data_IF_954027841806
#
_entry.id   IF_954027841806
#
_cell.length_a   1.000
_cell.length_b   1.000
_cell.length_c   1.000
_cell.angle_alpha   90.00
_cell.angle_beta   90.00
_cell.angle_gamma   90.00
#
_symmetry.space_group_name_H-M   'P 1'
#
loop_
_entity.id
_entity.type
_entity.pdbx_description
1 polymer ?
#
# COMPACT_ATOMS: atom_id res chain seq x y z
N UNK A 1 19.03 -13.48 -58.90
CA UNK A 1 18.10 -12.51 -57.89
C UNK A 1 18.02 -11.02 -57.75
N UNK A 2 17.07 -10.52 -57.85
CA UNK A 2 17.06 -9.41 -58.01
C UNK A 2 17.91 -8.22 -56.87
N UNK A 3 18.51 -7.19 -57.09
CA UNK A 3 18.90 -6.16 -55.95
C UNK A 3 17.98 -5.19 -56.26
N UNK A 4 18.03 -3.91 -55.43
CA UNK A 4 18.90 -3.86 -54.66
C UNK A 4 18.31 -2.24 -54.17
N UNK A 5 19.10 -1.57 -53.01
CA UNK A 5 18.36 -0.62 -52.32
C UNK A 5 19.34 0.47 -52.47
N UNK A 6 19.12 2.00 -52.22
CA UNK A 6 18.22 2.88 -52.13
C UNK A 6 18.76 4.16 -52.72
N UNK A 7 18.11 5.11 -52.31
CA UNK A 7 18.39 6.84 -52.75
C UNK A 7 18.66 7.31 -53.80
N UNK A 8 17.74 8.26 -54.12
CA UNK A 8 18.63 10.36 -54.25
C UNK A 8 17.36 10.74 -54.93
N UNK A 9 17.27 11.99 -54.52
CA UNK A 9 16.03 13.16 -54.25
C UNK A 9 16.30 13.68 -56.13
N UNK A 10 15.71 13.89 -56.85
CA UNK A 10 16.06 15.45 -57.57
C UNK A 10 15.11 16.18 -58.22
N UNK A 11 14.88 17.18 -57.84
CA UNK A 11 13.46 18.24 -58.24
C UNK A 11 13.36 18.25 -60.30
N UNK A 12 12.49 18.45 -60.70
CA UNK A 12 12.03 19.36 -61.70
C UNK A 12 10.98 20.33 -61.90
N UNK A 13 11.30 21.70 -61.78
CA UNK A 13 10.36 22.84 -62.10
C UNK A 13 9.42 23.08 -63.47
N UNK A 14 8.05 22.88 -63.72
CA UNK A 14 7.92 23.13 -64.48
C UNK A 14 6.31 24.52 -64.44
N UNK A 15 6.62 25.60 -64.95
CA UNK A 15 5.83 26.62 -65.03
C UNK A 15 4.78 26.79 -65.55
N UNK A 16 3.34 26.98 -64.65
CA UNK A 16 1.83 27.66 -65.40
C UNK A 16 1.28 28.39 -65.03
N UNK A 17 0.74 29.41 -65.85
CA UNK A 17 1.03 30.85 -65.84
C UNK A 17 -0.26 31.41 -65.00
N UNK A 18 -0.38 32.91 -64.46
CA UNK A 18 -1.55 33.84 -63.60
C UNK A 18 -2.41 33.61 -64.48
N UNK A 19 -4.19 33.37 -63.62
CA UNK A 19 -5.45 33.65 -64.37
C UNK A 19 -6.14 33.82 -62.73
N UNK A 20 -6.71 35.15 -62.97
CA UNK A 20 -8.10 35.40 -63.01
C UNK A 20 -8.70 35.59 -61.11
N UNK A 21 -9.25 36.51 -60.70
CA UNK A 21 -9.41 36.81 -59.13
C UNK A 21 -11.05 35.91 -59.19
N UNK A 22 -11.01 35.47 -58.17
CA UNK A 22 -12.61 34.92 -57.87
C UNK A 22 -12.19 35.33 -56.46
N UNK A 23 -12.78 36.13 -55.74
CA UNK A 23 -13.34 36.25 -54.15
C UNK A 23 -14.12 35.42 -54.13
N UNK A 24 -13.88 34.03 -53.65
CA UNK A 24 -15.23 33.82 -52.68
C UNK A 24 -14.43 33.06 -51.36
N UNK A 25 -15.32 33.56 -50.59
CA UNK A 25 -15.46 33.39 -49.36
C UNK A 25 -15.33 31.95 -48.70
N UNK A 26 -14.28 31.26 -48.10
CA UNK A 26 -14.31 29.99 -47.64
C UNK A 26 -14.46 30.38 -46.04
N UNK A 27 -16.16 30.75 -45.72
CA UNK A 27 -16.70 30.51 -44.33
C UNK A 27 -15.76 29.41 -43.63
N UNK A 28 -16.00 29.67 -41.90
CA UNK A 28 -15.16 28.48 -41.15
C UNK A 28 -16.37 28.35 -40.90
N UNK A 29 -16.67 26.98 -41.08
CA UNK A 29 -17.65 25.95 -40.96
C UNK A 29 -17.82 25.59 -38.90
N UNK A 30 -18.61 26.74 -38.73
CA UNK A 30 -19.08 26.58 -37.28
C UNK A 30 -20.48 25.73 -37.57
N UNK A 31 -20.11 24.55 -37.48
CA UNK A 31 -21.40 23.62 -36.98
C UNK A 31 -22.65 24.13 -36.46
N UNK A 32 -23.58 24.34 -37.31
CA UNK A 32 -24.97 24.72 -37.06
C UNK A 32 -25.98 24.08 -36.54
N UNK A 33 -26.12 22.80 -35.96
CA UNK A 33 -26.71 21.89 -35.15
C UNK A 33 -27.15 22.91 -34.02
N UNK A 34 -29.01 22.65 -33.96
CA UNK A 34 -28.88 23.11 -33.61
C UNK A 34 -29.29 22.78 -31.82
N UNK A 35 -28.89 23.72 -30.99
CA UNK A 35 -28.41 23.13 -29.61
C UNK A 35 -30.18 22.44 -29.37
N UNK A 36 -29.95 21.30 -29.78
CA UNK A 36 -31.30 20.65 -29.59
C UNK A 36 -32.08 20.14 -28.66
N UNK A 37 -31.55 20.77 -27.27
CA UNK A 37 -32.11 20.88 -26.15
C UNK A 37 -31.29 19.18 -24.91
N UNK A 38 -30.97 18.64 -26.20
CA UNK A 38 -29.64 17.17 -25.60
C UNK A 38 -29.33 17.86 -24.20
N UNK A 39 -30.01 16.70 -23.26
CA UNK A 39 -29.61 16.93 -21.50
C UNK A 39 -29.02 15.21 -21.25
N UNK A 40 -28.32 15.23 -20.67
CA UNK A 40 -27.25 14.38 -20.61
C UNK A 40 -27.36 13.98 -18.50
N UNK A 41 -27.70 12.78 -18.07
CA UNK A 41 -27.46 12.69 -15.97
C UNK A 41 -27.02 11.31 -16.43
N UNK A 42 -26.34 11.60 -15.34
CA UNK A 42 -25.81 9.93 -14.57
C UNK A 42 -26.39 9.98 -13.04
N UNK A 43 -26.99 9.07 -12.63
CA UNK A 43 -27.40 8.51 -11.36
C UNK A 43 -27.03 7.53 -10.78
N UNK A 44 -26.33 7.29 -9.12
CA UNK A 44 -25.90 8.69 -8.65
C UNK A 44 -25.16 9.54 -9.51
N UNK A 45 -25.24 11.03 -8.60
CA UNK A 45 -23.98 11.50 -8.96
C UNK A 45 -22.66 11.61 -8.13
N UNK A 46 -23.12 10.67 -7.05
CA UNK A 46 -21.23 10.13 -6.21
C UNK A 46 -22.22 9.18 -5.72
N UNK A 47 -21.40 8.18 -5.53
CA UNK A 47 -21.28 6.56 -4.66
C UNK A 47 -20.13 6.36 -3.88
N UNK A 48 -20.29 5.31 -3.33
CA UNK A 48 -18.85 4.85 -2.36
C UNK A 48 -18.97 3.39 -2.79
N UNK A 49 -18.43 2.76 -3.42
CA UNK A 49 -18.14 1.45 -4.01
C UNK A 49 -16.80 0.97 -3.10
N UNK A 50 -16.56 0.03 -2.61
CA UNK A 50 -15.43 -1.25 -2.44
C UNK A 50 -14.72 -1.66 -3.76
N UNK A 51 -13.45 -1.44 -2.95
CA UNK A 51 -12.25 -2.61 -3.94
C UNK A 51 -13.42 -4.02 -4.12
N UNK A 52 -12.68 -4.43 -5.36
CA UNK A 52 -13.83 -5.60 -5.98
C UNK A 52 -15.04 -6.28 -6.06
N UNK A 53 -15.50 -4.54 -5.69
CA UNK A 53 -17.04 -4.86 -5.77
C UNK A 53 -17.58 -3.91 -6.94
N UNK A 54 -19.10 -4.11 -7.23
CA UNK A 54 -19.32 -3.46 -8.64
C UNK A 54 -20.76 -2.60 -8.34
N UNK A 55 -21.04 -1.81 -8.51
CA UNK A 55 -22.12 -0.71 -8.72
C UNK A 55 -23.00 -0.40 -9.93
N UNK A 56 -23.89 -0.45 -10.52
CA UNK A 56 -24.60 0.03 -10.98
C UNK A 56 -25.22 1.47 -11.51
N UNK A 57 -24.23 2.06 -12.58
CA UNK A 57 -24.58 3.47 -12.93
C UNK A 57 -25.64 3.62 -13.40
N UNK A 58 -27.11 4.48 -13.53
CA UNK A 58 -27.90 4.49 -14.68
C UNK A 58 -27.40 6.29 -15.13
N UNK A 59 -28.00 5.83 -16.83
CA UNK A 59 -28.05 7.24 -17.71
C UNK A 59 -29.04 7.76 -18.09
N UNK A 60 -29.72 8.91 -18.37
CA UNK A 60 -30.75 9.44 -18.87
C UNK A 60 -30.36 10.34 -19.88
N UNK A 61 -30.89 10.34 -20.81
CA UNK A 61 -30.46 11.24 -22.31
C UNK A 61 -31.77 11.62 -22.69
N UNK A 62 -32.19 13.07 -22.71
CA UNK A 62 -33.12 13.93 -23.20
C UNK A 62 -33.05 14.64 -23.92
N UNK A 63 -34.05 14.80 -25.03
CA UNK A 63 -34.07 15.68 -26.35
C UNK A 63 -33.07 14.80 -27.78
N UNK A 64 -33.04 14.30 -27.27
CA UNK A 64 -32.06 13.30 -28.31
C UNK A 64 -32.70 12.79 -29.29
N UNK A 65 -32.53 11.90 -30.54
CA UNK A 65 -33.51 11.46 -31.73
C UNK A 65 -33.06 9.86 -30.91
N UNK A 66 -31.69 9.97 -30.56
CA UNK A 66 -30.96 8.64 -30.24
C UNK A 66 -30.10 8.57 -28.70
N UNK A 67 -30.84 8.07 -28.09
CA UNK A 67 -30.99 8.19 -26.83
C UNK A 67 -29.36 7.31 -26.07
N UNK A 68 -28.88 6.83 -27.19
CA UNK A 68 -27.73 6.06 -26.62
C UNK A 68 -26.26 6.47 -25.79
N UNK A 69 -25.46 5.76 -25.42
CA UNK A 69 -24.63 6.35 -24.45
C UNK A 69 -23.42 5.77 -24.47
N UNK A 70 -22.19 6.07 -24.05
CA UNK A 70 -20.41 5.37 -24.14
C UNK A 70 -20.09 5.56 -22.73
N UNK A 71 -20.06 4.95 -22.07
CA UNK A 71 -19.47 4.89 -20.63
C UNK A 71 -18.29 4.97 -20.82
N UNK A 72 -17.13 5.91 -20.16
CA UNK A 72 -15.65 5.51 -20.06
C UNK A 72 -15.34 5.94 -18.38
N UNK A 73 -14.07 5.31 -18.10
CA UNK A 73 -13.15 6.03 -16.81
C UNK A 73 -12.51 7.05 -17.14
N UNK A 74 -12.36 8.01 -16.45
CA UNK A 74 -11.56 9.21 -17.02
C UNK A 74 -10.31 8.66 -16.62
N UNK A 75 -9.68 8.04 -15.25
CA UNK A 75 -9.03 7.89 -14.61
C UNK A 75 -7.68 6.60 -15.10
N UNK A 76 -8.65 5.90 -16.09
CA UNK A 76 -8.02 4.39 -16.47
C UNK A 76 -8.04 3.06 -15.59
N UNK A 77 -7.53 2.08 -16.41
CA UNK A 77 -7.46 0.72 -15.59
C UNK A 77 -7.48 -0.12 -14.03
N UNK A 78 -6.47 1.26 -13.77
CA UNK A 78 -6.00 1.47 -12.15
C UNK A 78 -7.46 1.63 -11.24
N UNK A 79 -8.32 2.54 -11.70
CA UNK A 79 -9.37 2.52 -11.10
C UNK A 79 -10.37 1.55 -11.44
N UNK A 80 -10.14 0.76 -12.01
CA UNK A 80 -11.40 -0.36 -12.26
C UNK A 80 -11.83 -0.15 -13.71
N UNK A 81 -12.74 -0.59 -13.93
CA UNK A 81 -13.78 -0.74 -15.25
C UNK A 81 -15.14 0.01 -15.14
N UNK A 82 -15.45 0.57 -16.52
CA UNK A 82 -16.84 0.40 -16.17
C UNK A 82 -17.06 -0.10 -17.89
N UNK A 83 -18.58 -0.98 -17.65
CA UNK A 83 -19.03 -1.35 -18.91
C UNK A 83 -20.08 -1.37 -20.24
N UNK A 84 -20.02 -1.38 -21.06
CA UNK A 84 -21.10 -0.72 -21.81
C UNK A 84 -22.64 -0.46 -21.48
N UNK A 85 -22.87 -0.95 -19.95
CA UNK A 85 -24.00 -1.11 -19.91
C UNK A 85 -24.05 -0.35 -18.61
N UNK A 86 -23.38 0.39 -17.81
CA UNK A 86 -22.67 1.53 -16.81
C UNK A 86 -22.52 0.38 -15.81
N UNK A 87 -22.07 -0.48 -15.58
CA UNK A 87 -21.64 -1.17 -15.05
C UNK A 87 -20.53 -1.38 -14.07
N UNK A 88 -20.11 -0.32 -13.18
CA UNK A 88 -18.63 -0.25 -12.43
C UNK A 88 -18.24 -1.17 -11.85
N UNK A 89 -17.27 -1.69 -11.83
CA UNK A 89 -16.59 -2.67 -11.43
C UNK A 89 -15.02 -1.72 -10.53
N UNK A 90 -15.09 -2.08 -9.56
CA UNK A 90 -13.88 -1.41 -8.67
C UNK A 90 -12.41 -2.18 -8.63
N UNK A 91 -11.43 -1.69 -8.71
CA UNK A 91 -10.03 -2.34 -8.91
C UNK A 91 -9.51 -3.30 -8.07
N UNK A 92 -8.61 -4.46 -8.21
CA UNK A 92 -8.72 -5.38 -6.91
C UNK A 92 -7.86 -5.04 -6.07
N UNK A 93 -7.24 -3.64 -6.48
CA UNK A 93 -5.97 -3.16 -5.72
C UNK A 93 -6.32 -1.44 -5.08
N UNK A 94 -7.01 -0.61 -4.07
CA UNK A 94 -7.12 0.43 -4.05
C UNK A 94 -5.55 1.38 -4.62
N UNK A 95 -6.53 2.04 -5.35
CA UNK A 95 -5.69 2.94 -6.22
C UNK A 95 -5.41 4.26 -5.25
N UNK A 96 -4.35 5.26 -5.80
CA UNK A 96 -3.91 6.30 -5.16
C UNK A 96 -4.05 7.70 -6.39
N UNK A 97 -4.83 8.53 -6.21
CA UNK A 97 -5.90 8.88 -5.13
C UNK A 97 -7.06 7.87 -5.08
N UNK A 98 -7.46 7.67 -4.38
CA UNK A 98 -8.82 6.64 -4.25
C UNK A 98 -10.17 7.13 -4.45
N UNK A 99 -10.21 7.71 -5.54
CA UNK A 99 -11.06 8.43 -6.29
C UNK A 99 -11.11 8.34 -7.58
N UNK A 100 -12.33 7.73 -8.18
CA UNK A 100 -12.60 7.37 -9.73
C UNK A 100 -13.51 8.44 -10.45
N UNK A 101 -13.58 8.49 -12.11
CA UNK A 101 -14.88 9.45 -12.15
C UNK A 101 -15.18 8.63 -13.68
N UNK A 102 -16.76 8.22 -12.96
CA UNK A 102 -17.41 7.18 -14.70
C UNK A 102 -18.23 8.76 -15.18
N UNK A 103 -18.06 8.67 -16.69
CA UNK A 103 -18.34 9.52 -17.44
C UNK A 103 -19.24 8.86 -18.62
N UNK A 104 -20.59 9.96 -18.62
CA UNK A 104 -21.22 9.04 -19.84
C UNK A 104 -21.45 10.32 -20.88
N UNK A 105 -21.29 9.52 -22.01
CA UNK A 105 -21.20 10.71 -23.32
C UNK A 105 -22.41 10.26 -24.31
N UNK A 106 -23.12 10.82 -24.69
CA UNK A 106 -23.83 10.78 -25.62
C UNK A 106 -23.67 10.56 -27.00
N UNK A 107 -23.98 9.51 -27.50
CA UNK A 107 -23.27 9.16 -28.71
C UNK A 107 -23.99 9.61 -29.95
N UNK A 108 -25.18 10.77 -30.14
CA UNK A 108 -25.52 11.74 -31.15
C UNK A 108 -24.89 13.08 -30.91
N UNK A 109 -24.61 13.31 -29.66
CA UNK A 109 -23.83 14.60 -29.50
C UNK A 109 -22.66 14.39 -28.53
N UNK A 110 -21.29 14.30 -29.02
CA UNK A 110 -20.39 13.76 -27.84
C UNK A 110 -19.77 15.16 -27.09
N UNK A 111 -20.43 16.58 -27.36
CA UNK A 111 -20.19 17.77 -26.88
C UNK A 111 -20.81 17.55 -25.38
N UNK A 112 -22.34 17.23 -25.52
CA UNK A 112 -23.10 16.56 -24.46
C UNK A 112 -22.54 15.03 -23.16
N UNK A 113 -22.15 15.64 -21.88
CA UNK A 113 -21.74 14.57 -20.78
C UNK A 113 -22.09 14.97 -19.47
N UNK A 114 -22.22 13.99 -18.72
CA UNK A 114 -22.17 14.23 -17.53
C UNK A 114 -21.56 13.08 -16.90
N UNK A 115 -20.98 13.61 -15.73
CA UNK A 115 -20.22 12.69 -14.56
C UNK A 115 -20.77 11.98 -13.50
N UNK A 116 -20.08 11.35 -12.84
CA UNK A 116 -20.17 10.70 -11.57
C UNK A 116 -19.13 10.62 -10.87
N UNK A 117 -19.05 11.00 -9.65
CA UNK A 117 -17.67 10.65 -8.60
C UNK A 117 -17.73 9.39 -8.13
N UNK A 118 -16.81 8.54 -7.75
CA UNK A 118 -16.60 7.20 -7.19
C UNK A 118 -15.54 7.63 -6.12
N UNK A 119 -15.81 7.40 -4.58
CA UNK A 119 -15.21 7.14 -3.85
C UNK A 119 -14.60 5.45 -3.78
N UNK A 120 -13.41 4.90 -3.57
CA UNK A 120 -13.35 4.03 -3.82
C UNK A 120 -12.76 4.13 -2.31
N UNK A 121 -13.62 2.21 -1.62
CA UNK A 121 -13.67 2.11 -0.18
C UNK A 121 -12.68 0.91 0.47
N UNK A 122 -12.70 0.65 1.34
CA UNK A 122 -12.36 -0.51 1.80
C UNK A 122 -12.55 -0.82 3.87
N UNK A 123 -12.70 -2.01 3.46
CA UNK A 123 -13.31 -2.66 4.89
C UNK A 123 -12.54 -3.07 5.79
N UNK A 124 -10.85 -3.55 5.16
CA UNK A 124 -9.56 -4.44 5.37
C UNK A 124 -9.37 -3.74 7.26
N UNK A 125 -9.23 -4.81 7.67
CA UNK A 125 -8.91 -4.55 9.24
C UNK A 125 -7.48 -5.84 8.99
N UNK A 126 -6.36 -5.35 9.45
CA UNK A 126 -5.10 -6.06 9.62
C UNK A 126 -5.25 -5.83 11.22
N UNK A 127 -4.31 -7.47 11.43
CA UNK A 127 -3.97 -7.43 13.32
C UNK A 127 -2.96 -8.31 12.96
N UNK A 128 -2.18 -8.20 14.17
CA UNK A 128 -0.78 -8.87 14.36
C UNK A 128 -0.82 -9.62 15.50
N UNK A 129 -0.74 -10.75 15.74
CA UNK A 129 0.17 -11.75 16.87
C UNK A 129 1.14 -11.98 17.08
N UNK A 130 2.26 -12.40 18.03
CA UNK A 130 1.98 -11.37 19.09
C UNK A 130 2.21 -9.69 19.06
N UNK A 131 1.27 -8.81 19.92
CA UNK A 131 1.66 -7.17 19.84
C UNK A 131 2.53 -6.70 19.92
N UNK A 132 3.64 -7.81 21.18
CA UNK A 132 4.62 -7.21 22.13
C UNK A 132 5.42 -8.69 22.72
N UNK A 133 6.59 -8.11 21.70
CA UNK A 133 7.27 -9.48 22.18
C UNK A 133 9.60 -9.14 22.75
N UNK A 134 9.85 -10.23 23.67
CA UNK A 134 11.04 -9.80 23.89
C UNK A 134 11.84 -10.91 23.31
N UNK A 135 12.55 -11.04 22.50
CA UNK A 135 13.90 -12.12 21.49
C UNK A 135 14.99 -11.82 22.32
N UNK A 136 16.11 -12.99 22.34
CA UNK A 136 17.40 -12.80 22.65
C UNK A 136 17.61 -12.64 20.77
N UNK A 137 19.53 -11.83 20.78
CA UNK A 137 20.17 -12.13 19.29
C UNK A 137 20.09 -13.84 18.96
N UNK A 138 19.59 -13.62 17.57
CA UNK A 138 19.97 -14.79 17.29
C UNK A 138 18.44 -15.85 17.10
N UNK A 139 18.03 -15.20 17.85
CA UNK A 139 16.78 -16.14 18.05
C UNK A 139 15.15 -15.79 16.42
N UNK A 140 15.08 -16.62 16.76
CA UNK A 140 13.29 -16.27 15.68
C UNK A 140 12.05 -16.42 16.06
N UNK A 141 11.27 -15.69 15.60
CA UNK A 141 9.78 -15.77 15.65
C UNK A 141 8.88 -16.03 14.83
N UNK A 142 8.11 -16.25 14.80
CA UNK A 142 6.61 -16.61 13.82
C UNK A 142 5.84 -15.64 14.62
N UNK A 143 5.44 -14.05 13.77
CA UNK A 143 4.64 -13.43 13.55
C UNK A 143 3.08 -14.23 12.71
N UNK A 144 2.30 -13.91 13.17
CA UNK A 144 0.38 -14.21 12.59
C UNK A 144 0.21 -12.75 12.09
N UNK A 145 -0.23 -12.34 10.85
CA UNK A 145 -0.94 -11.45 10.47
C UNK A 145 -2.21 -12.25 10.17
N UNK A 146 -3.62 -11.21 10.39
CA UNK A 146 -4.71 -11.80 9.87
C UNK A 146 -5.38 -10.36 9.50
N UNK A 147 -5.76 -10.40 8.26
CA UNK A 147 -6.42 -9.59 7.19
C UNK A 147 -7.76 -9.66 6.79
N UNK A 148 -8.84 -9.58 7.66
CA UNK A 148 -10.19 -9.49 7.34
C UNK A 148 -11.01 -8.49 6.32
N UNK A 149 -11.05 -8.64 5.04
CA UNK A 149 -11.75 -8.69 4.44
C UNK A 149 -12.99 -9.16 4.41
N UNK A 150 -14.46 -9.00 4.39
CA UNK A 150 -15.63 -9.57 4.80
C UNK A 150 -15.56 -10.99 3.80
N UNK A 151 -14.59 -11.28 2.85
CA UNK A 151 -14.67 -12.45 2.03
C UNK A 151 -13.02 -12.82 2.14
N UNK A 152 -12.68 -13.51 2.84
CA UNK A 152 -11.74 -14.40 2.21
C UNK A 152 -10.03 -13.69 2.05
N UNK A 153 -9.04 -13.54 3.04
CA UNK A 153 -7.75 -13.26 2.99
C UNK A 153 -7.33 -12.69 2.10
N UNK A 154 -6.88 -11.55 2.58
CA UNK A 154 -5.87 -10.57 1.36
C UNK A 154 -4.81 -10.58 2.11
N UNK A 155 -3.59 -11.48 1.30
CA UNK A 155 -2.54 -11.82 1.89
C UNK A 155 -1.63 -10.81 2.50
N UNK A 156 -1.27 -10.74 3.18
CA UNK A 156 -0.19 -9.67 3.96
C UNK A 156 1.49 -9.09 3.08
N UNK A 157 1.74 -8.47 3.41
CA UNK A 157 3.48 -7.98 3.06
C UNK A 157 4.00 -7.40 4.43
N UNK A 158 4.85 -8.28 4.62
CA UNK A 158 5.69 -8.40 5.55
C UNK A 158 7.36 -6.99 5.66
N UNK A 159 7.47 -6.45 6.42
CA UNK A 159 8.30 -5.31 6.67
C UNK A 159 8.66 -4.58 7.89
N UNK A 160 10.02 -4.56 8.18
CA UNK A 160 10.97 -4.41 9.49
C UNK A 160 10.83 -2.75 9.49
N UNK A 161 10.01 -1.90 9.72
CA UNK A 161 9.92 -0.34 10.13
C UNK A 161 11.20 -0.23 10.26
N UNK A 162 12.33 0.95 9.47
CA UNK A 162 13.54 0.97 9.37
C UNK A 162 14.54 -0.17 10.06
N UNK A 163 15.63 0.35 8.95
CA UNK A 163 16.87 -0.43 8.67
C UNK A 163 17.58 -2.17 8.57
N UNK A 164 18.09 -2.49 7.83
CA UNK A 164 18.93 -3.60 7.65
C UNK A 164 19.19 -4.18 8.92
N UNK A 165 19.85 -3.39 9.84
CA UNK A 165 20.51 -3.91 10.91
C UNK A 165 19.33 -4.65 12.22
N UNK A 166 18.49 -4.72 11.82
CA UNK A 166 17.26 -5.22 12.71
C UNK A 166 16.78 -6.63 12.57
N UNK A 167 17.64 -7.18 11.68
CA UNK A 167 17.42 -8.35 11.17
C UNK A 167 16.57 -8.46 10.21
N UNK A 168 15.82 -9.95 10.39
CA UNK A 168 15.09 -10.18 8.42
C UNK A 168 13.82 -10.78 8.93
N UNK A 169 12.78 -10.28 8.33
CA UNK A 169 11.37 -10.71 8.05
C UNK A 169 11.01 -11.73 6.68
N UNK A 170 10.39 -13.13 6.55
CA UNK A 170 9.94 -13.37 5.42
C UNK A 170 8.75 -12.88 4.62
N UNK A 171 8.25 -13.33 3.78
CA UNK A 171 6.77 -13.34 3.49
C UNK A 171 5.55 -13.79 4.19
N UNK A 172 6.37 -14.84 4.91
CA UNK A 172 5.53 -15.78 5.62
C UNK A 172 5.41 -15.08 7.58
N UNK A 173 5.98 -14.21 7.41
CA UNK A 173 6.10 -13.54 8.87
C UNK A 173 7.17 -13.96 10.06
N UNK A 174 8.02 -14.84 9.34
CA UNK A 174 9.01 -15.64 9.85
C UNK A 174 10.19 -14.35 10.24
N UNK A 175 10.51 -13.67 11.59
CA UNK A 175 11.38 -12.98 12.00
C UNK A 175 12.65 -13.85 12.36
N UNK A 176 13.62 -12.87 11.88
CA UNK A 176 14.98 -13.92 12.68
C UNK A 176 15.73 -12.45 13.61
N UNK A 177 16.01 -12.62 14.44
CA UNK A 177 16.88 -11.20 15.28
C UNK A 177 18.41 -11.58 15.03
N UNK A 178 18.79 -10.13 14.49
CA UNK A 178 20.58 -9.62 14.71
C UNK A 178 20.99 -10.78 15.20
N UNK A 179 22.50 -10.65 14.77
CA UNK A 179 23.65 -11.50 15.64
C UNK A 179 24.32 -10.52 17.10
N UNK A 180 24.13 -9.23 16.38
CA UNK A 180 24.84 -8.26 17.30
C UNK A 180 23.69 -7.71 17.51
N UNK A 181 24.11 -6.70 18.70
CA UNK A 181 23.26 -5.47 19.00
C UNK A 181 22.87 -4.37 18.06
N UNK A 182 21.57 -4.29 17.91
CA UNK A 182 21.93 -2.57 17.01
C UNK A 182 21.73 -1.40 18.10
N UNK A 183 21.87 -0.04 17.49
CA UNK A 183 21.86 1.11 18.22
C UNK A 183 20.68 1.31 18.85
N UNK A 184 19.48 0.84 18.25
CA UNK A 184 18.09 0.68 19.23
C UNK A 184 17.54 -1.00 19.51
N UNK A 185 16.95 -0.70 20.55
CA UNK A 185 16.55 -2.33 21.15
C UNK A 185 14.88 -2.84 20.90
N UNK A 186 14.54 -1.25 20.50
CA UNK A 186 12.76 -1.90 19.70
C UNK A 186 13.03 -1.58 18.40
N UNK A 187 12.17 -2.80 17.82
CA UNK A 187 11.92 -2.80 16.53
C UNK A 187 10.97 -2.75 16.41
N UNK A 188 10.34 -2.67 15.19
CA UNK A 188 8.73 -2.39 15.07
C UNK A 188 8.45 -3.02 13.64
N UNK A 189 7.57 -4.54 13.35
CA UNK A 189 7.48 -5.24 12.70
C UNK A 189 6.43 -4.98 12.33
N UNK A 190 5.58 -4.41 10.67
CA UNK A 190 4.67 -4.08 10.03
C UNK A 190 3.91 -5.00 8.81
N UNK A 191 3.08 -5.26 9.50
CA UNK A 191 2.01 -6.34 8.23
C UNK A 191 0.90 -5.19 8.16
N UNK A 192 1.22 -5.37 6.34
CA UNK A 192 0.52 -4.26 5.60
C UNK A 192 -0.22 -5.28 4.24
N UNK A 193 -1.80 -4.43 4.00
CA UNK A 193 -2.83 -5.33 3.63
C UNK A 193 -2.27 -5.28 1.60
N UNK A 194 -1.76 -6.30 0.68
CA UNK A 194 -1.73 -6.33 -0.47
C UNK A 194 -3.20 -5.31 -1.13
N UNK A 195 -4.25 -5.67 -0.65
CA UNK A 195 -5.70 -4.72 -1.30
C UNK A 195 -6.03 -3.26 -1.54
N UNK A 196 -4.96 -2.96 0.50
CA UNK A 196 -5.33 -1.62 0.74
C UNK A 196 -4.02 -1.41 1.50
N UNK A 197 -3.06 -0.98 1.06
CA UNK A 197 -1.63 -0.27 1.34
C UNK A 197 -1.98 0.87 2.81
N UNK A 198 -2.60 1.46 2.69
CA UNK A 198 -3.16 2.13 4.33
C UNK A 198 -3.93 1.24 4.84
N UNK A 199 -4.02 -0.28 5.01
CA UNK A 199 -4.65 -0.86 5.89
C UNK A 199 -3.47 -1.44 6.29
N UNK A 200 -2.66 -1.44 7.51
CA UNK A 200 -1.50 -2.29 7.96
C UNK A 200 -1.82 -2.28 9.86
N UNK A 201 -0.89 -3.57 10.10
CA UNK A 201 -1.04 -3.68 11.60
C UNK A 201 0.99 -3.43 12.19
N UNK A 202 0.89 -3.11 13.31
CA UNK A 202 2.70 -3.33 14.21
C UNK A 202 2.42 -4.17 14.82
N UNK A 203 3.51 -4.55 15.10
CA UNK A 203 3.72 -5.57 16.56
C UNK A 203 5.35 -4.61 16.92
N UNK A 204 5.80 -4.54 18.29
CA UNK A 204 7.00 -4.16 18.76
C UNK A 204 7.94 -5.58 19.44
N UNK A 205 8.78 -5.07 18.92
CA UNK A 205 9.51 -6.38 19.23
C UNK A 205 10.94 -5.61 20.07
N UNK A 206 11.38 -6.22 21.26
CA UNK A 206 12.16 -5.81 22.14
C UNK A 206 13.48 -6.80 21.72
N UNK A 207 14.69 -6.52 21.49
CA UNK A 207 16.00 -7.39 21.80
C UNK A 207 16.42 -7.48 22.98
N UNK A 208 17.35 -8.78 23.32
CA UNK A 208 18.12 -8.34 24.64
C UNK A 208 19.29 -9.60 23.98
N UNK A 209 20.40 -8.79 24.96
CA UNK A 209 21.68 -9.83 25.02
C UNK A 209 22.33 -10.89 25.76
N UNK A 210 21.55 -10.90 26.88
CA UNK A 210 20.81 -11.43 27.90
C UNK A 210 19.99 -13.15 27.85
N UNK A 211 20.23 -13.85 27.44
CA UNK A 211 19.51 -15.27 28.20
C UNK A 211 19.16 -15.09 29.46
N UNK A 212 17.77 -15.28 30.04
CA UNK A 212 17.40 -14.81 31.20
C UNK A 212 18.08 -16.41 32.33
N UNK A 213 18.10 -17.42 31.55
CA UNK A 213 18.65 -18.57 32.27
C UNK A 213 20.50 -18.66 32.24
N UNK A 214 20.95 -17.45 31.33
CA UNK A 214 22.62 -17.17 31.62
C UNK A 214 22.64 -15.76 32.42
N UNK A 215 21.76 -15.65 33.13
CA UNK A 215 21.83 -14.45 34.62
C UNK A 215 22.38 -15.22 35.85
N UNK A 216 23.43 -15.45 35.45
CA UNK A 216 24.43 -15.86 36.66
C UNK A 216 24.56 -14.46 37.04
N UNK A 217 24.41 -14.19 38.43
CA UNK A 217 24.75 -12.68 38.89
C UNK A 217 26.46 -12.49 38.97
N UNK A 218 26.83 -11.49 38.02
CA UNK A 218 28.08 -11.52 37.81
C UNK A 218 28.92 -10.75 39.13
N UNK A 219 27.82 -11.02 40.26
CA UNK A 219 28.18 -10.59 41.74
C UNK A 219 28.06 -11.61 42.59
N UNK A 220 29.47 -12.13 43.09
CA UNK A 220 28.87 -13.41 44.44
C UNK A 220 29.27 -12.10 44.95
N UNK A 221 28.60 -12.16 46.54
CA UNK A 221 28.80 -11.32 47.87
C UNK A 221 29.51 -12.33 48.63
N UNK A 222 30.23 -11.55 49.37
CA UNK A 222 30.76 -12.37 50.79
C UNK A 222 30.33 -12.05 51.63
N UNK A 223 29.72 -13.48 52.32
CA UNK A 223 29.02 -13.22 53.60
C UNK A 223 29.96 -12.91 54.94
N UNK A 224 29.25 -11.83 55.11
CA UNK A 224 30.19 -10.79 56.14
C UNK A 224 30.04 -11.24 57.69
N UNK A 225 29.33 -12.59 57.40
CA UNK A 225 28.19 -12.34 58.97
C UNK A 225 28.96 -12.92 60.00
N UNK A 226 29.71 -12.94 60.71
CA UNK A 226 31.38 -13.93 61.54
C UNK A 226 30.57 -15.19 62.17
N UNK A 227 28.78 -15.39 62.43
CA UNK A 227 28.18 -16.81 63.29
C UNK A 227 28.01 -17.76 62.20
N UNK A 228 28.16 -17.41 60.86
CA UNK A 228 27.92 -18.35 59.79
C UNK A 228 28.70 -19.13 59.55
N UNK A 229 28.28 -20.52 59.06
CA UNK A 229 29.24 -21.51 58.21
C UNK A 229 29.90 -21.07 57.06
N UNK A 230 29.35 -19.89 56.46
CA UNK A 230 29.26 -19.14 55.19
C UNK A 230 30.48 -17.92 55.56
N UNK A 231 30.60 -17.38 56.37
CA UNK A 231 31.18 -16.14 56.80
C UNK A 231 32.57 -16.27 55.55
N UNK A 232 32.64 -15.53 54.89
CA UNK A 232 33.96 -15.30 54.43
C UNK A 232 34.27 -16.01 52.87
N UNK A 233 32.86 -16.75 52.12
CA UNK A 233 32.93 -17.41 51.45
C UNK A 233 32.16 -16.69 50.36
N UNK A 234 32.36 -16.68 48.95
CA UNK A 234 31.34 -16.05 48.02
C UNK A 234 29.97 -16.89 47.80
N UNK A 235 29.03 -16.48 47.50
CA UNK A 235 27.78 -16.72 47.58
C UNK A 235 26.45 -16.43 46.74
N UNK A 236 25.89 -16.77 46.45
CA UNK A 236 24.93 -16.33 45.29
C UNK A 236 24.08 -15.44 46.59
N UNK A 237 23.61 -14.60 46.26
CA UNK A 237 22.51 -13.83 46.70
C UNK A 237 21.03 -14.50 46.73
N UNK A 238 20.62 -14.68 45.60
CA UNK A 238 19.40 -16.32 45.36
C UNK A 238 19.11 -16.96 46.59
N UNK A 239 20.34 -17.75 46.64
CA UNK A 239 20.22 -18.96 47.92
C UNK A 239 20.32 -18.45 48.80
N UNK A 240 20.46 -17.37 49.46
CA UNK A 240 20.59 -16.77 51.03
C UNK A 240 19.89 -15.61 51.17
N UNK A 241 19.36 -15.11 50.36
CA UNK A 241 18.10 -14.12 50.43
C UNK A 241 16.94 -14.68 51.94
N UNK A 242 17.62 -13.60 52.83
CA UNK A 242 16.62 -13.90 54.54
C UNK A 242 17.22 -14.41 55.39
N UNK A 243 18.46 -15.33 55.36
CA UNK A 243 19.66 -15.95 55.71
C UNK A 243 20.65 -15.29 56.33
N UNK A 244 21.35 -14.64 55.32
CA UNK A 244 22.50 -13.61 55.79
C UNK A 244 21.90 -12.06 55.54
N UNK A 245 22.11 -11.41 56.65
CA UNK A 245 21.57 -10.32 57.05
C UNK A 245 22.87 -9.14 56.78
N UNK A 246 24.10 -9.12 56.43
CA UNK A 246 25.18 -8.01 56.22
C UNK A 246 25.81 -8.79 55.21
N UNK A 247 25.94 -7.79 54.22
CA UNK A 247 26.20 -8.06 52.52
C UNK A 247 27.62 -7.27 52.51
N UNK A 248 29.09 -7.37 51.94
CA UNK A 248 29.69 -6.90 51.31
C UNK A 248 30.06 -6.55 49.97
N UNK A 249 30.57 -5.86 48.97
CA UNK A 249 30.61 -5.50 48.02
C UNK A 249 32.61 -5.82 47.63
N UNK A 250 32.99 -7.01 47.06
CA UNK A 250 34.62 -6.24 46.76
C UNK A 250 34.53 -6.18 44.97
N UNK A 251 34.62 -5.20 44.86
CA UNK A 251 35.35 -4.48 43.38
C UNK A 251 36.77 -5.82 43.14
N UNK A 252 36.85 -6.85 42.30
CA UNK A 252 37.72 -7.35 41.88
C UNK A 252 38.52 -5.66 41.44
N UNK A 253 39.96 -5.85 41.86
CA UNK A 253 41.14 -5.74 40.96
C UNK A 253 41.09 -5.96 39.48
N UNK A 254 41.11 -5.46 38.46
CA UNK A 254 41.19 -6.40 37.33
C UNK A 254 42.49 -6.88 36.74
#
# INVERSE_FOLDING_TARGET
MRGGTPWFRLLFSLLVVAGLVCLAGCGSDKSTKPDDGIKVRITPAQVMVRVQHTYQFNATVTGAVDPDVTWSLDEGPGWGMVDTTGVYTAPDTMPDPATATVRVTCVEDSTKQATALIDIGSLITVTISPKQITLQLGQTHQFEATATTGKLDPDVTWSIDESEDWGSIDSDGFYAAPAVMPATYAVTIRATSLVDPESCATARLFLSSVDPATMVPDFMLEDMHPDTPTSGTLVSPRDYLGKISVWGFIRGST
#
